data_IF_534078402670
#
_entry.id   IF_534078402670
#
_cell.length_a   1.000
_cell.length_b   1.000
_cell.length_c   1.000
_cell.angle_alpha   90.00
_cell.angle_beta   90.00
_cell.angle_gamma   90.00
#
_symmetry.space_group_name_H-M   'P 1'
#
loop_
_entity.id
_entity.type
_entity.pdbx_description
1 polymer ?
#
# COMPACT_ATOMS: atom_id res chain seq x y z
N UNK A 1 25.81 -7.22 11.28
CA UNK A 1 24.82 -8.38 9.67
C UNK A 1 25.04 -8.06 8.54
N UNK A 2 24.56 -8.29 7.68
CA UNK A 2 24.91 -7.48 6.16
C UNK A 2 24.29 -6.13 6.70
N UNK A 3 24.98 -4.69 6.20
CA UNK A 3 24.15 -3.65 6.29
C UNK A 3 22.81 -3.37 5.61
N UNK A 4 23.06 -4.28 4.41
CA UNK A 4 21.80 -3.97 3.20
C UNK A 4 20.70 -4.62 3.47
N UNK A 5 20.89 -5.78 4.72
CA UNK A 5 20.26 -6.90 4.93
C UNK A 5 19.16 -6.05 6.46
N UNK A 6 20.11 -5.32 6.94
CA UNK A 6 19.56 -4.66 8.22
C UNK A 6 18.52 -3.44 7.84
N UNK A 7 19.35 -3.02 6.83
CA UNK A 7 18.31 -2.04 5.60
C UNK A 7 16.68 -2.21 5.09
N UNK A 8 17.16 -3.81 4.64
CA UNK A 8 16.02 -4.49 4.09
C UNK A 8 14.64 -4.62 5.06
N UNK A 9 15.27 -5.23 6.65
CA UNK A 9 14.31 -5.86 7.71
C UNK A 9 13.71 -4.24 8.25
N UNK A 10 14.69 -3.92 8.73
CA UNK A 10 14.14 -1.99 8.87
C UNK A 10 12.73 -1.37 8.14
N UNK A 11 13.07 -1.18 6.92
CA UNK A 11 12.26 -1.21 5.97
C UNK A 11 11.02 -1.87 6.02
N UNK A 12 11.14 -3.25 6.09
CA UNK A 12 9.98 -4.14 5.96
C UNK A 12 9.05 -3.98 7.68
N UNK A 13 9.93 -4.12 8.83
CA UNK A 13 9.41 -4.13 9.73
C UNK A 13 8.95 -2.51 9.86
N UNK A 14 9.30 -1.41 9.44
CA UNK A 14 8.44 -0.19 9.20
C UNK A 14 7.09 -0.37 8.55
N UNK A 15 7.27 -0.99 7.34
CA UNK A 15 6.26 -1.07 6.45
C UNK A 15 5.09 -1.69 7.05
N UNK A 16 5.55 -2.56 7.64
CA UNK A 16 4.58 -3.86 8.51
C UNK A 16 3.62 -2.92 9.09
N UNK A 17 4.21 -2.07 10.21
CA UNK A 17 3.97 -1.46 11.24
C UNK A 17 2.94 -0.32 10.58
N UNK A 18 3.25 0.18 9.83
CA UNK A 18 2.42 1.44 9.26
C UNK A 18 0.95 0.77 8.58
N UNK A 19 1.64 0.32 7.72
CA UNK A 19 0.45 -0.93 6.99
C UNK A 19 -0.87 -1.18 7.97
N UNK A 20 -0.32 -2.05 9.01
CA UNK A 20 -1.33 -2.39 10.83
C UNK A 20 -2.03 -0.94 11.19
N UNK A 21 -1.38 -0.10 11.23
CA UNK A 21 -2.03 1.60 11.91
C UNK A 21 -2.61 1.60 10.27
N UNK A 22 -2.63 1.46 9.69
CA UNK A 22 -4.30 1.87 8.23
C UNK A 22 -4.96 0.90 8.31
N UNK A 23 -4.89 -0.44 8.85
CA UNK A 23 -6.18 -1.22 9.35
C UNK A 23 -6.76 -1.02 9.96
N UNK A 24 -5.98 -0.43 11.01
CA UNK A 24 -6.94 0.14 12.44
C UNK A 24 -8.10 1.28 11.88
N UNK A 25 -6.79 2.76 11.36
CA UNK A 25 -7.74 3.57 11.00
C UNK A 25 -8.92 2.85 10.00
N UNK A 26 -8.81 2.13 9.16
CA UNK A 26 -9.93 2.19 8.30
C UNK A 26 -11.08 1.37 9.04
N UNK A 27 -10.40 -0.11 9.90
CA UNK A 27 -11.84 -0.37 10.92
C UNK A 27 -12.56 0.68 11.61
N UNK A 28 -11.66 1.84 12.18
CA UNK A 28 -12.40 2.52 13.05
C UNK A 28 -13.38 3.41 11.78
N UNK A 29 -12.87 3.87 10.82
CA UNK A 29 -13.43 4.38 9.62
C UNK A 29 -14.94 3.76 8.89
N UNK A 30 -14.52 2.62 9.45
CA UNK A 30 -15.59 1.72 8.76
C UNK A 30 -16.36 1.24 9.59
N UNK A 31 -16.49 1.59 10.91
CA UNK A 31 -17.23 1.14 12.24
C UNK A 31 -18.79 0.59 11.68
N UNK A 32 -18.80 -0.53 11.36
CA UNK A 32 -19.88 -1.41 10.76
C UNK A 32 -20.52 -2.06 11.97
N UNK A 33 -21.54 -1.68 12.56
CA UNK A 33 -22.36 -2.48 13.95
C UNK A 33 -22.05 -4.11 13.88
N UNK A 34 -22.19 -4.89 12.91
CA UNK A 34 -22.22 -6.19 12.54
C UNK A 34 -20.83 -6.58 12.23
N UNK A 35 -19.74 -6.00 12.04
CA UNK A 35 -18.50 -6.73 12.12
C UNK A 35 -17.74 -6.61 13.66
N UNK A 36 -16.86 -7.52 13.77
CA UNK A 36 -16.10 -7.89 15.09
C UNK A 36 -14.94 -7.28 14.83
N UNK A 37 -14.37 -5.68 14.82
CA UNK A 37 -13.19 -5.48 14.65
C UNK A 37 -12.17 -5.69 15.67
N UNK A 38 -12.70 -6.03 16.82
CA UNK A 38 -11.85 -6.60 17.95
C UNK A 38 -10.21 -7.52 17.30
N UNK A 39 -11.02 -8.29 16.51
CA UNK A 39 -10.01 -9.15 16.10
C UNK A 39 -8.52 -8.60 14.99
N UNK A 40 -9.54 -8.40 13.53
CA UNK A 40 -8.46 -7.23 13.14
C UNK A 40 -7.75 -6.54 14.36
N UNK A 41 -8.22 -5.73 14.74
CA UNK A 41 -7.24 -4.40 15.62
C UNK A 41 -6.11 -5.40 16.63
N UNK A 42 -6.88 -6.54 17.30
CA UNK A 42 -5.79 -7.26 17.83
C UNK A 42 -4.46 -7.67 17.04
N UNK A 43 -4.96 -8.21 16.06
CA UNK A 43 -3.78 -8.47 14.98
C UNK A 43 -2.70 -7.52 14.77
N UNK A 44 -3.53 -6.24 14.07
CA UNK A 44 -2.93 -5.33 13.83
C UNK A 44 -1.85 -4.14 15.29
N UNK A 45 -2.56 -4.82 15.93
CA UNK A 45 -1.47 -3.88 17.35
C UNK A 45 -0.40 -4.27 17.14
N UNK A 46 -0.92 -6.40 17.44
CA UNK A 46 0.31 -7.34 17.65
C UNK A 46 1.92 -7.43 16.78
N UNK A 47 0.98 -7.13 15.11
CA UNK A 47 2.30 -6.73 14.94
C UNK A 47 3.03 -5.44 14.41
N UNK A 48 2.55 -4.27 14.96
CA UNK A 48 2.78 -2.94 15.43
C UNK A 48 4.18 -3.09 16.31
N UNK A 49 4.02 -3.80 17.36
CA UNK A 49 4.39 -4.05 18.53
C UNK A 49 5.75 -5.06 18.26
N UNK A 50 5.46 -5.97 17.38
CA UNK A 50 6.51 -6.93 17.30
C UNK A 50 7.45 -6.19 15.92
N UNK A 51 6.66 -5.46 15.51
CA UNK A 51 7.79 -4.85 14.02
C UNK A 51 8.44 -3.65 14.80
N UNK A 52 8.09 -3.37 15.92
CA UNK A 52 8.34 -2.02 16.78
C UNK A 52 9.75 -2.47 17.91
N UNK A 53 9.76 -4.17 18.10
CA UNK A 53 10.45 -4.86 18.77
C UNK A 53 11.52 -4.79 18.18
N UNK A 54 11.52 -5.97 16.66
CA UNK A 54 12.20 -6.15 16.14
C UNK A 54 13.64 -4.82 15.39
N UNK A 55 12.96 -3.82 14.95
CA UNK A 55 13.52 -2.23 14.51
C UNK A 55 14.22 -2.29 15.74
N UNK A 56 13.62 -2.08 17.05
CA UNK A 56 14.86 -1.83 18.33
C UNK A 56 16.01 -2.52 18.47
N UNK A 57 15.92 -3.89 18.27
CA UNK A 57 16.69 -4.82 18.57
C UNK A 57 17.83 -4.84 17.57
N UNK A 58 17.71 -4.14 16.30
CA UNK A 58 18.14 -4.02 15.08
C UNK A 58 18.84 -2.90 15.10
N UNK A 59 18.73 -1.54 15.70
CA UNK A 59 19.20 -0.18 15.64
C UNK A 59 19.91 -0.55 17.01
N UNK A 60 19.57 -1.43 18.05
CA UNK A 60 19.89 -1.14 19.23
C UNK A 60 19.55 0.12 20.54
N UNK A 61 18.62 0.14 20.11
CA UNK A 61 17.46 0.52 21.05
C UNK A 61 16.74 0.28 21.79
N UNK A 62 16.29 1.39 23.04
CA UNK A 62 15.49 0.64 23.88
C UNK A 62 13.84 0.84 22.90
N UNK A 63 12.88 -0.34 23.30
CA UNK A 63 11.71 -0.67 22.92
C UNK A 63 10.82 0.52 23.73
N UNK A 64 10.76 1.71 23.20
CA UNK A 64 10.09 2.56 23.88
C UNK A 64 9.26 3.62 22.72
N UNK A 65 8.46 4.71 23.12
CA UNK A 65 7.30 5.42 22.29
C UNK A 65 8.85 5.87 21.47
N UNK A 66 9.99 6.55 21.28
CA UNK A 66 11.14 6.71 20.32
C UNK A 66 11.25 5.59 18.85
N UNK A 67 11.54 4.13 19.70
CA UNK A 67 11.07 3.28 18.48
C UNK A 67 10.27 2.94 17.83
N UNK A 68 8.76 3.12 18.37
CA UNK A 68 7.57 3.44 17.79
C UNK A 68 7.80 4.33 16.77
N UNK A 69 8.51 5.44 17.23
CA UNK A 69 8.32 6.47 16.55
C UNK A 69 9.12 6.43 14.60
N UNK A 70 10.34 5.92 15.77
CA UNK A 70 11.72 5.88 14.48
C UNK A 70 10.81 4.16 13.60
N UNK A 71 10.16 3.47 13.85
CA UNK A 71 9.28 2.42 12.92
C UNK A 71 8.93 2.80 11.95
N UNK A 72 7.79 3.60 12.46
CA UNK A 72 6.50 4.74 11.80
C UNK A 72 7.17 5.56 10.53
N UNK A 73 8.16 5.93 10.91
CA UNK A 73 9.23 7.03 9.73
C UNK A 73 9.62 6.15 8.92
N UNK A 74 10.43 5.24 9.39
CA UNK A 74 10.70 4.23 8.62
C UNK A 74 9.72 3.56 7.15
N UNK A 75 9.13 3.36 8.06
CA UNK A 75 7.76 2.86 6.75
C UNK A 75 7.07 3.96 5.67
N UNK A 76 7.65 4.96 6.37
CA UNK A 76 7.29 6.20 5.65
C UNK A 76 8.31 5.98 4.58
N UNK A 77 9.36 6.26 4.69
CA UNK A 77 10.53 6.44 3.51
C UNK A 77 10.47 5.16 2.74
N UNK A 78 10.12 3.88 3.35
CA UNK A 78 9.82 2.85 2.69
C UNK A 78 8.89 2.84 1.45
N UNK A 79 7.83 3.49 1.60
CA UNK A 79 6.65 3.61 1.22
C UNK A 79 6.74 5.00 0.05
N UNK A 80 7.91 5.85 0.10
CA UNK A 80 8.63 6.74 -0.24
C UNK A 80 9.60 5.94 -1.89
N UNK A 81 10.51 5.15 -1.54
CA UNK A 81 11.18 4.93 -2.52
C UNK A 81 10.48 3.72 -3.25
N UNK A 82 9.63 3.41 -2.92
CA UNK A 82 8.15 2.63 -3.76
C UNK A 82 7.35 3.40 -4.95
N UNK A 83 7.59 4.79 -4.21
CA UNK A 83 6.22 5.75 -5.73
C UNK A 83 6.92 4.97 -6.60
N UNK A 84 8.14 5.77 -7.01
CA UNK A 84 8.76 5.64 -8.53
C UNK A 84 8.88 4.52 -9.41
N UNK A 85 8.72 3.49 -8.72
CA UNK A 85 8.41 1.89 -8.91
C UNK A 85 6.80 1.98 -9.63
N UNK A 86 5.94 2.72 -8.36
CA UNK A 86 4.61 2.69 -8.54
C UNK A 86 4.26 3.22 -9.98
N UNK A 87 4.56 4.38 -9.94
CA UNK A 87 4.27 5.29 -10.65
C UNK A 87 5.13 5.27 -12.24
N UNK A 88 5.79 4.37 -12.58
CA UNK A 88 6.32 3.96 -13.76
C UNK A 88 5.18 2.84 -14.21
N UNK A 89 5.01 2.00 -13.21
CA UNK A 89 4.04 0.80 -13.58
C UNK A 89 2.37 1.60 -13.79
N UNK A 90 1.95 1.93 -12.91
CA UNK A 90 1.14 3.22 -13.66
C UNK A 90 1.18 3.73 -15.04
N UNK A 91 2.37 4.40 -15.48
CA UNK A 91 2.78 4.73 -16.72
C UNK A 91 2.46 4.12 -17.85
N UNK A 92 3.18 2.65 -17.03
CA UNK A 92 2.99 1.34 -18.56
C UNK A 92 1.70 1.02 -18.90
N UNK A 93 1.13 0.54 -17.77
CA UNK A 93 -0.61 0.36 -17.74
C UNK A 93 -1.44 1.32 -18.63
N UNK A 94 -1.02 2.89 -18.15
CA UNK A 94 -1.72 3.76 -18.84
C UNK A 94 -1.17 4.00 -20.59
N UNK A 95 -0.26 3.44 -20.76
CA UNK A 95 -0.11 3.69 -21.71
C UNK A 95 -0.35 1.91 -23.15
N UNK A 96 -0.08 1.11 -22.34
CA UNK A 96 -0.66 -0.29 -22.98
C UNK A 96 -2.32 -0.10 -23.04
N UNK A 97 -3.20 0.54 -22.24
CA UNK A 97 -4.54 0.78 -22.40
C UNK A 97 -4.80 2.06 -23.23
N UNK A 98 -4.07 3.14 -23.36
CA UNK A 98 -4.54 4.19 -24.97
C UNK A 98 -4.27 3.62 -25.87
N UNK A 99 -2.88 2.24 -26.01
CA UNK A 99 -2.43 2.26 -27.42
C UNK A 99 -3.71 0.84 -27.82
N UNK A 100 -4.33 0.29 -26.59
CA UNK A 100 -5.37 -0.63 -27.30
C UNK A 100 -6.44 -0.09 -28.04
N UNK A 101 -6.67 -0.67 -29.54
CA UNK A 101 -7.52 -0.70 -30.29
C UNK A 101 -9.10 -0.60 -29.57
N UNK A 102 -9.83 0.42 -29.67
CA UNK A 102 -10.87 0.28 -28.93
C UNK A 102 -11.47 -0.90 -30.51
N UNK A 103 -12.22 -1.77 -29.67
CA UNK A 103 -13.03 -2.61 -30.32
C UNK A 103 -14.06 -2.00 -31.10
N UNK A 104 -14.14 -2.06 -32.31
CA UNK A 104 -15.24 -1.74 -33.41
C UNK A 104 -16.52 -1.27 -32.76
N UNK A 105 -17.13 -0.25 -32.78
CA UNK A 105 -18.43 -0.03 -31.39
C UNK A 105 -19.13 -0.17 -32.45
N UNK A 106 -20.08 -1.24 -32.13
CA UNK A 106 -21.12 -2.12 -32.62
C UNK A 106 -22.40 -0.54 -32.84
N UNK A 107 -22.43 -0.09 -32.47
CA UNK A 107 -23.34 1.20 -32.24
C UNK A 107 -23.07 2.42 -33.58
N UNK A 108 -21.73 2.38 -33.76
CA UNK A 108 -21.00 3.67 -34.23
C UNK A 108 -21.26 2.58 -36.24
N UNK A 109 -20.94 1.39 -36.28
CA UNK A 109 -21.19 0.63 -37.38
C UNK A 109 -22.80 0.69 -37.91
N UNK A 110 -23.62 0.95 -36.81
CA UNK A 110 -25.27 1.02 -37.06
C UNK A 110 -25.44 2.21 -37.31
N UNK A 111 -25.00 3.10 -37.08
CA UNK A 111 -25.33 4.49 -38.07
C UNK A 111 -24.76 5.39 -39.00
N UNK A 112 -23.31 4.01 -39.56
CA UNK A 112 -22.62 4.62 -40.47
C UNK A 112 -23.27 3.58 -41.37
N UNK A 113 -23.87 2.48 -41.33
CA UNK A 113 -25.36 1.61 -42.13
C UNK A 113 -26.51 2.20 -42.30
N UNK A 114 -26.49 3.59 -41.49
CA UNK A 114 -27.93 3.89 -42.03
C UNK A 114 -28.10 5.04 -43.17
N UNK A 115 -28.98 4.29 -44.40
CA UNK A 115 -29.29 5.06 -45.40
C UNK A 115 -29.89 5.92 -45.38
N UNK A 116 -29.35 7.11 -45.01
CA UNK A 116 -29.97 8.12 -44.57
C UNK A 116 -29.36 9.92 -44.35
N UNK A 117 -28.29 9.84 -44.67
CA UNK A 117 -27.48 11.48 -44.82
C UNK A 117 -26.52 11.93 -46.19
N UNK A 118 -26.81 10.47 -47.74
CA UNK A 118 -27.02 12.15 -48.52
C UNK A 118 -27.68 11.33 -49.58
#
# INVERSE_FOLDING_TARGET
>A
MNPNLELAISAFAGSAALTSLFVILALIGTLNPYHRPAIPMLGASIVIFASTYLFAHIVGIPANSIALRLTMSEGVLALLDIIPIAFLLCTFMFLQASLRKRPEDPLLALLESEPGSE
#
